data_IF_705500559267
#
_entry.id   IF_705500559267
#
_cell.length_a   1.000
_cell.length_b   1.000
_cell.length_c   1.000
_cell.angle_alpha   90.00
_cell.angle_beta   90.00
_cell.angle_gamma   90.00
#
_symmetry.space_group_name_H-M   'P 1'
#
loop_
_entity.id
_entity.type
_entity.pdbx_description
1 polymer ?
#
# COMPACT_ATOMS: atom_id res chain seq x y z
N UNK A 1 15.69 -1.53 18.52
CA UNK A 1 16.85 -2.55 18.91
C UNK A 1 17.60 -2.36 17.55
N UNK A 2 19.03 -1.97 18.42
CA UNK A 2 20.13 -1.56 17.32
C UNK A 2 20.59 -2.99 16.03
N UNK A 3 20.55 -2.47 14.75
CA UNK A 3 20.96 -3.96 14.41
C UNK A 3 21.39 -4.60 14.51
N UNK A 4 22.49 -4.86 15.12
CA UNK A 4 23.82 -5.63 15.50
C UNK A 4 23.11 -6.66 16.58
N UNK A 5 21.91 -6.35 17.35
CA UNK A 5 21.29 -7.34 18.13
C UNK A 5 20.00 -8.08 18.21
N UNK A 6 19.79 -7.52 16.84
CA UNK A 6 18.80 -8.31 16.46
C UNK A 6 18.95 -9.82 15.70
N UNK A 7 18.64 -10.85 16.33
CA UNK A 7 18.74 -12.03 15.90
C UNK A 7 17.19 -12.55 15.10
N UNK A 8 17.12 -12.49 14.30
CA UNK A 8 15.92 -12.93 12.72
C UNK A 8 15.33 -14.00 13.33
N UNK A 9 16.37 -15.32 13.99
CA UNK A 9 15.91 -16.75 14.32
C UNK A 9 15.18 -16.72 15.65
N UNK A 10 15.36 -15.58 16.57
CA UNK A 10 14.98 -15.62 17.62
C UNK A 10 13.48 -14.67 17.62
N UNK A 11 13.83 -14.29 16.78
CA UNK A 11 12.02 -13.57 16.57
C UNK A 11 11.15 -14.27 15.81
N UNK A 12 11.55 -15.29 14.88
CA UNK A 12 10.78 -16.29 14.28
C UNK A 12 10.50 -17.15 15.36
N UNK A 13 11.24 -17.99 16.28
CA UNK A 13 10.95 -18.75 17.13
C UNK A 13 10.16 -18.33 18.50
N UNK A 14 9.85 -16.81 18.01
CA UNK A 14 9.19 -16.46 19.39
C UNK A 14 7.64 -16.33 19.28
N UNK A 15 7.34 -16.61 18.05
CA UNK A 15 5.86 -16.97 17.97
C UNK A 15 4.99 -16.00 17.16
N UNK A 16 4.49 -15.53 17.61
CA UNK A 16 3.31 -14.33 17.53
C UNK A 16 4.08 -12.77 17.65
N UNK A 17 4.34 -12.06 17.16
CA UNK A 17 4.91 -10.78 17.03
C UNK A 17 4.50 -9.62 17.03
N UNK A 18 4.76 -8.83 17.55
CA UNK A 18 4.03 -6.98 16.56
C UNK A 18 4.95 -6.88 15.52
N UNK A 19 4.54 -6.84 14.38
CA UNK A 19 5.32 -6.47 13.46
C UNK A 19 4.91 -4.70 13.10
N UNK A 20 5.65 -3.47 13.37
CA UNK A 20 5.69 -2.28 12.64
C UNK A 20 5.94 -2.08 11.61
N UNK A 21 5.48 -1.75 10.68
CA UNK A 21 5.88 -1.30 9.36
C UNK A 21 6.00 0.20 9.19
N UNK A 22 7.09 1.43 9.32
CA UNK A 22 6.61 2.46 9.43
C UNK A 22 7.16 3.07 7.43
N UNK A 23 6.31 4.39 7.00
CA UNK A 23 6.60 4.72 5.69
C UNK A 23 7.43 5.79 6.02
N UNK A 24 8.53 6.31 5.36
CA UNK A 24 9.09 7.15 6.04
C UNK A 24 9.11 8.81 4.96
N UNK A 25 8.29 8.29 3.87
CA UNK A 25 7.62 10.02 3.18
C UNK A 25 6.82 10.12 3.78
N UNK A 26 5.73 9.39 4.20
CA UNK A 26 4.53 9.87 5.07
C UNK A 26 4.43 9.45 6.44
N UNK A 27 5.47 9.34 6.99
CA UNK A 27 5.69 9.20 8.55
C UNK A 27 4.59 8.39 9.07
N UNK A 28 3.58 7.33 7.90
CA UNK A 28 2.60 6.85 8.44
C UNK A 28 3.16 5.75 9.19
N UNK A 29 2.45 4.78 10.10
CA UNK A 29 2.72 3.56 10.61
C UNK A 29 1.90 2.42 10.84
N UNK A 30 2.29 1.53 10.50
CA UNK A 30 1.10 0.32 10.39
C UNK A 30 1.53 -1.10 11.10
N UNK A 31 0.98 -1.36 11.84
CA UNK A 31 1.47 -2.42 13.40
C UNK A 31 0.37 -3.51 12.69
N UNK A 32 1.33 -4.42 12.87
CA UNK A 32 0.19 -6.10 12.97
C UNK A 32 0.08 -6.41 14.27
N UNK A 33 -1.10 -6.54 14.77
CA UNK A 33 -0.85 -6.89 16.28
C UNK A 33 -0.97 -8.47 16.64
N UNK A 34 0.01 -9.04 17.34
CA UNK A 34 0.05 -10.45 17.19
C UNK A 34 -0.04 -11.58 16.04
N UNK A 35 1.05 -10.92 14.81
CA UNK A 35 1.23 -11.36 13.46
C UNK A 35 2.63 -12.78 13.63
N UNK A 36 1.97 -13.21 12.75
CA UNK A 36 2.79 -15.13 13.09
C UNK A 36 3.38 -15.01 11.56
N UNK A 37 4.48 -14.74 12.39
CA UNK A 37 5.89 -14.69 11.59
C UNK A 37 5.89 -15.88 10.70
N UNK A 38 6.37 -17.20 11.45
CA UNK A 38 6.03 -18.61 10.46
C UNK A 38 4.77 -18.56 9.71
N UNK A 39 3.90 -18.38 9.59
CA UNK A 39 2.63 -18.72 8.34
C UNK A 39 2.32 -17.82 7.58
N UNK A 40 3.55 -17.13 7.22
CA UNK A 40 3.48 -15.75 6.63
C UNK A 40 4.51 -16.48 4.85
N UNK A 41 3.44 -16.17 3.89
CA UNK A 41 4.29 -15.93 2.60
C UNK A 41 4.21 -14.63 2.93
N UNK A 42 5.18 -14.21 2.85
CA UNK A 42 6.55 -12.38 2.63
C UNK A 42 5.21 -11.71 2.29
N UNK A 43 4.51 -10.44 2.75
CA UNK A 43 4.15 -9.48 2.38
C UNK A 43 4.98 -8.85 1.33
N UNK A 44 3.75 -8.95 0.01
CA UNK A 44 4.47 -8.04 -0.68
C UNK A 44 4.68 -6.20 -0.86
N UNK A 45 5.45 -5.82 -0.78
CA UNK A 45 5.98 -4.51 -0.28
C UNK A 45 5.47 -3.46 -0.89
N UNK A 46 4.68 -3.80 -2.55
CA UNK A 46 4.77 -3.12 -3.86
C UNK A 46 3.55 -2.24 -3.16
N UNK A 47 2.71 -1.84 -2.21
CA UNK A 47 1.39 -0.92 -2.78
C UNK A 47 0.76 -0.45 -1.31
N UNK A 48 1.83 -0.20 -0.40
CA UNK A 48 1.58 0.34 0.90
C UNK A 48 1.82 1.90 0.42
N UNK A 49 0.59 2.49 0.80
CA UNK A 49 0.16 4.03 0.84
C UNK A 49 0.50 4.83 -0.16
N UNK A 50 0.54 4.71 -1.22
CA UNK A 50 0.36 6.32 -2.14
C UNK A 50 -0.53 7.15 -1.35
N UNK A 51 0.07 8.48 -1.30
CA UNK A 51 -0.53 9.75 -0.65
C UNK A 51 -1.28 10.10 0.69
N UNK A 52 -0.49 9.03 1.46
CA UNK A 52 -1.23 9.24 2.84
C UNK A 52 -0.28 10.10 4.25
N UNK A 53 -1.04 11.56 3.25
CA UNK A 53 -0.53 12.45 3.79
C UNK A 53 -1.54 13.71 4.22
N UNK A 54 -2.21 13.94 5.28
CA UNK A 54 -3.69 13.97 5.77
C UNK A 54 -3.52 15.91 5.57
N UNK A 55 -3.47 16.16 4.39
CA UNK A 55 -3.43 17.53 3.73
C UNK A 55 -4.79 18.12 3.45
N UNK A 56 -5.94 17.63 3.29
CA UNK A 56 -7.30 17.75 2.96
C UNK A 56 -8.04 17.08 3.13
N UNK A 57 -9.46 17.90 2.81
CA UNK A 57 -11.24 17.54 3.62
C UNK A 57 -11.41 16.04 3.34
N UNK A 58 -10.61 15.45 2.50
CA UNK A 58 -11.08 13.75 1.39
C UNK A 58 -9.73 13.27 1.30
N UNK A 59 -9.61 12.35 2.23
CA UNK A 59 -7.80 11.90 2.12
C UNK A 59 -8.33 10.23 1.79
N UNK A 60 -8.06 9.88 0.51
CA UNK A 60 -8.13 7.92 0.29
C UNK A 60 -6.93 7.92 0.62
N UNK A 61 -6.92 7.13 1.77
CA UNK A 61 -5.70 6.21 1.77
C UNK A 61 -6.25 4.36 1.48
N UNK A 62 -5.42 3.63 0.61
CA UNK A 62 -5.36 2.72 0.01
C UNK A 62 -4.21 1.96 1.21
N UNK A 63 -4.70 1.05 1.65
CA UNK A 63 -3.71 -0.05 2.20
C UNK A 63 -4.43 -1.43 1.79
N UNK A 64 -3.51 -2.20 0.71
CA UNK A 64 -3.81 -3.39 -0.13
C UNK A 64 -3.65 -4.67 0.65
N UNK A 65 -4.30 -5.52 0.20
CA UNK A 65 -4.93 -6.69 0.91
C UNK A 65 -3.05 -7.63 1.20
N UNK A 66 -2.51 -7.43 1.50
CA UNK A 66 -1.18 -7.79 1.58
C UNK A 66 -0.77 -9.19 2.14
N UNK A 67 -1.61 -9.04 3.13
CA UNK A 67 -1.37 -10.13 4.46
C UNK A 67 -2.60 -10.51 4.75
N UNK A 68 -2.59 -12.38 4.97
CA UNK A 68 -3.65 -13.05 5.14
C UNK A 68 -4.36 -13.15 6.20
N UNK A 69 -5.44 -12.44 7.00
CA UNK A 69 -6.11 -12.48 7.90
C UNK A 69 -5.83 -13.08 9.11
N UNK A 70 -5.50 -14.35 8.43
CA UNK A 70 -5.28 -15.43 9.74
C UNK A 70 -3.57 -15.42 10.34
N UNK A 71 -2.91 -14.80 9.84
CA UNK A 71 -1.37 -14.42 10.59
C UNK A 71 -1.68 -13.29 11.23
N UNK A 72 -2.32 -12.45 11.81
CA UNK A 72 -2.16 -11.03 12.26
C UNK A 72 -3.65 -11.43 13.05
N UNK A 73 -4.01 -10.51 14.20
CA UNK A 73 -5.35 -10.70 14.74
C UNK A 73 -5.99 -9.50 14.72
N UNK A 74 -4.93 -7.76 14.34
CA UNK A 74 -5.40 -6.70 13.79
C UNK A 74 -4.40 -6.13 13.50
N UNK A 75 -4.77 -5.18 12.58
CA UNK A 75 -3.89 -4.22 12.42
C UNK A 75 -4.21 -3.17 12.62
N UNK A 76 -3.21 -2.02 13.64
CA UNK A 76 -3.04 -0.23 13.89
C UNK A 76 -2.00 0.66 12.95
N UNK A 77 -2.98 1.42 12.33
CA UNK A 77 -2.54 2.42 11.46
C UNK A 77 -2.22 3.83 12.20
N UNK A 78 -1.79 4.28 12.29
CA UNK A 78 -0.91 5.56 13.11
C UNK A 78 -0.64 6.68 11.79
N UNK A 79 -1.27 7.52 11.65
CA UNK A 79 -1.27 8.72 10.83
C UNK A 79 -1.15 9.78 11.30
N UNK A 80 0.33 10.60 10.82
CA UNK A 80 0.10 11.82 11.24
C UNK A 80 -0.59 13.01 11.14
N UNK A 81 -1.41 13.68 11.47
CA UNK A 81 -1.53 15.06 10.79
C UNK A 81 -1.19 16.36 11.05
N UNK A 82 -1.55 17.26 10.53
CA UNK A 82 -0.98 18.81 10.69
C UNK A 82 -2.25 19.72 10.63
N UNK A 83 -2.20 20.15 12.20
CA UNK A 83 -3.32 20.90 13.02
C UNK A 83 -3.81 22.47 11.50
N UNK A 84 -3.07 22.73 10.69
CA UNK A 84 -3.12 23.55 9.98
C UNK A 84 -4.03 23.14 8.85
N UNK A 85 -3.90 21.67 8.76
CA UNK A 85 -4.87 21.45 7.42
C UNK A 85 -6.20 20.26 8.38
N UNK A 86 -6.21 20.28 9.31
CA UNK A 86 -7.00 19.34 10.05
C UNK A 86 -7.45 20.34 11.17
N UNK A 87 -8.98 20.53 11.52
CA UNK A 87 -9.42 20.80 12.82
C UNK A 87 -9.60 20.09 13.75
N UNK A 88 -9.02 20.05 14.87
CA UNK A 88 -9.23 19.20 16.01
C UNK A 88 -10.62 19.57 16.75
N UNK A 89 -11.32 20.37 15.70
CA UNK A 89 -12.90 20.34 16.80
C UNK A 89 -13.68 19.67 15.94
N UNK A 90 -13.32 18.92 14.74
CA UNK A 90 -13.79 18.83 13.47
C UNK A 90 -14.44 17.28 14.23
N UNK A 91 -15.69 16.37 13.38
CA UNK A 91 -15.95 15.62 14.17
C UNK A 91 -15.01 14.22 12.95
N UNK A 92 -14.60 12.95 13.25
CA UNK A 92 -13.68 12.57 12.56
C UNK A 92 -14.41 11.31 12.19
N UNK A 93 -15.07 11.04 10.99
CA UNK A 93 -16.00 10.06 10.94
C UNK A 93 -14.99 9.24 9.52
N UNK A 94 -14.74 8.01 9.40
CA UNK A 94 -13.94 7.38 8.84
C UNK A 94 -14.76 6.01 8.41
N UNK A 95 -15.28 5.92 7.34
CA UNK A 95 -16.23 5.19 6.68
C UNK A 95 -15.95 4.35 5.32
N UNK A 96 -16.14 3.28 5.30
CA UNK A 96 -16.75 2.01 4.50
C UNK A 96 -15.42 0.80 4.06
N UNK A 97 -15.86 0.02 3.61
CA UNK A 97 -15.01 -1.47 3.64
C UNK A 97 -15.37 -1.63 1.81
N UNK A 98 -13.70 -1.29 1.35
CA UNK A 98 -13.90 -1.56 0.17
C UNK A 98 -13.08 -2.95 -0.27
N UNK A 99 -13.22 -3.55 -1.47
CA UNK A 99 -11.77 -4.32 -2.28
C UNK A 99 -11.69 -3.86 -3.45
N UNK A 100 -10.18 -4.26 -3.72
CA UNK A 100 -10.36 -4.25 -5.38
C UNK A 100 -11.24 -4.61 -6.31
N UNK A 101 -11.27 -4.35 -7.07
CA UNK A 101 -12.26 -5.18 -8.22
C UNK A 101 -11.39 -6.14 -8.93
N UNK A 102 -11.60 -7.40 -8.82
CA UNK A 102 -10.64 -8.54 -10.20
C UNK A 102 -10.95 -7.90 -11.59
N UNK A 103 -11.79 -7.18 -11.52
CA UNK A 103 -11.81 -7.33 -12.97
C UNK A 103 -11.70 -6.00 -13.69
N UNK A 104 -11.48 -5.03 -13.22
CA UNK A 104 -10.46 -3.42 -13.35
C UNK A 104 -9.33 -3.04 -12.36
N UNK A 105 -8.33 -3.08 -13.37
CA UNK A 105 -7.05 -2.88 -12.45
C UNK A 105 -6.87 -1.54 -11.12
N UNK A 106 -7.01 -1.88 -9.88
CA UNK A 106 -7.02 -0.77 -8.74
C UNK A 106 -7.96 -0.58 -8.31
N UNK A 107 -8.92 -0.50 -9.40
CA UNK A 107 -10.66 0.21 -8.74
C UNK A 107 -11.29 -0.42 -7.72
N UNK A 108 -11.09 0.54 -6.78
CA UNK A 108 -11.59 0.43 -5.35
C UNK A 108 -13.23 0.59 -5.29
N UNK A 109 -14.02 -0.69 -5.06
CA UNK A 109 -15.69 -0.99 -4.92
C UNK A 109 -16.26 -1.04 -3.57
N UNK A 110 -16.99 -0.41 -2.94
CA UNK A 110 -17.63 -0.54 -1.50
C UNK A 110 -18.12 -1.70 -1.79
N UNK A 111 -17.67 -2.58 -1.04
CA UNK A 111 -18.26 -3.99 -0.70
C UNK A 111 -19.28 -3.96 0.12
N UNK A 112 -19.24 -3.47 1.25
CA UNK A 112 -20.51 -2.94 2.18
C UNK A 112 -20.48 -1.81 2.55
N UNK A 113 -21.92 -1.13 2.38
CA UNK A 113 -22.62 0.24 1.52
C UNK A 113 -24.22 0.23 3.00
N UNK A 114 -24.43 0.69 3.72
CA UNK A 114 -25.87 0.51 4.42
C UNK A 114 -26.62 1.27 3.45
N UNK A 115 -26.33 2.74 2.80
CA UNK A 115 -26.83 3.12 2.17
C UNK A 115 -27.59 2.39 0.91
N UNK A 116 -26.57 1.25 0.33
CA UNK A 116 -27.55 0.25 -0.44
C UNK A 116 -28.53 -0.42 -0.34
N UNK A 117 -28.55 -0.84 1.25
CA UNK A 117 -29.68 -1.20 2.22
C UNK A 117 -28.96 -2.21 2.56
N UNK A 118 -27.23 -2.53 2.51
CA UNK A 118 -26.12 -3.30 3.41
C UNK A 118 -26.64 -3.74 4.94
N UNK A 119 -26.91 -5.18 5.01
CA UNK A 119 -26.72 -5.26 6.87
C UNK A 119 -25.28 -6.23 7.32
N UNK A 120 -25.49 -6.51 8.42
CA UNK A 120 -24.09 -7.53 8.93
C UNK A 120 -24.43 -9.05 8.46
N UNK A 121 -25.62 -9.70 8.19
CA UNK A 121 -25.77 -10.57 7.20
C UNK A 121 -25.16 -10.63 5.58
N UNK A 122 -25.34 -9.03 5.20
CA UNK A 122 -23.78 -9.62 3.67
C UNK A 122 -23.04 -9.19 3.71
N UNK A 123 -22.35 -9.45 4.71
CA UNK A 123 -20.86 -9.82 4.92
C UNK A 123 -20.08 -10.89 4.87
N UNK A 124 -18.85 -11.25 3.71
CA UNK A 124 -18.37 -11.98 3.20
C UNK A 124 -17.54 -12.63 4.45
N UNK A 125 -17.00 -14.27 4.15
CA UNK A 125 -16.10 -14.51 4.91
C UNK A 125 -14.62 -13.52 5.41
N UNK A 126 -14.39 -12.74 4.07
CA UNK A 126 -13.57 -11.71 4.35
C UNK A 126 -13.68 -10.27 5.19
N UNK A 127 -14.47 -10.19 5.60
CA UNK A 127 -15.51 -8.93 5.68
C UNK A 127 -16.28 -9.72 7.50
N UNK A 128 -16.09 -10.81 7.76
CA UNK A 128 -16.91 -11.05 8.83
C UNK A 128 -16.32 -10.74 10.16
N UNK A 129 -15.02 -10.63 10.29
CA UNK A 129 -14.16 -9.55 11.48
C UNK A 129 -14.97 -8.40 12.11
N UNK A 130 -15.16 -7.92 10.41
CA UNK A 130 -15.91 -6.20 11.31
C UNK A 130 -17.39 -6.34 12.29
N UNK A 131 -18.36 -7.72 11.75
CA UNK A 131 -19.71 -7.53 13.04
C UNK A 131 -18.88 -7.75 13.94
N UNK A 132 -17.75 -8.20 14.71
CA UNK A 132 -17.47 -8.30 16.46
C UNK A 132 -17.99 -7.11 16.74
N UNK A 133 -18.42 -6.90 17.67
CA UNK A 133 -19.08 -5.46 19.13
C UNK A 133 -18.09 -4.62 19.24
N UNK A 134 -16.67 -4.87 18.70
CA UNK A 134 -15.30 -4.05 18.42
C UNK A 134 -15.04 -2.97 17.69
N UNK A 135 -15.82 -3.74 16.31
CA UNK A 135 -15.67 -3.15 14.97
C UNK A 135 -17.27 -2.48 14.05
N UNK A 136 -18.03 -2.89 14.84
CA UNK A 136 -19.11 -2.35 14.13
C UNK A 136 -19.49 -1.46 13.89
N UNK A 137 -18.72 -0.47 14.39
CA UNK A 137 -19.13 0.71 14.46
C UNK A 137 -18.98 1.63 12.21
N UNK A 138 -18.15 0.64 12.29
CA UNK A 138 -17.07 0.81 10.96
C UNK A 138 -18.22 1.03 9.93
N UNK A 139 -19.79 -0.46 10.44
CA UNK A 139 -20.79 -0.73 9.58
C UNK A 139 -21.76 0.10 10.02
N UNK A 140 -21.87 1.21 9.78
CA UNK A 140 -22.77 2.71 9.72
C UNK A 140 -22.86 3.52 8.60
N UNK A 141 -23.68 4.43 8.20
CA UNK A 141 -23.58 4.80 7.23
C UNK A 141 -22.95 6.22 7.22
N UNK A 142 -22.50 6.51 8.60
CA UNK A 142 -21.90 7.44 8.83
C UNK A 142 -20.08 7.30 9.16
N UNK A 143 -19.98 6.13 8.84
CA UNK A 143 -18.64 5.11 9.82
C UNK A 143 -18.37 5.49 10.91
N UNK A 144 -17.40 5.38 11.68
CA UNK A 144 -16.65 5.51 12.86
C UNK A 144 -16.54 7.14 12.72
N UNK A 145 -17.11 7.95 14.39
CA UNK A 145 -16.31 8.45 14.77
C UNK A 145 -15.68 8.58 15.91
N UNK A 146 -14.22 9.16 15.53
CA UNK A 146 -13.04 9.15 16.47
C UNK A 146 -13.03 9.94 17.81
N UNK A 147 -13.15 8.91 18.82
CA UNK A 147 -12.82 9.40 20.24
C UNK A 147 -11.21 10.18 20.26
N UNK A 148 -11.64 11.48 21.53
CA UNK A 148 -10.58 12.24 21.49
C UNK A 148 -9.77 12.16 23.28
N UNK A 149 -10.84 11.43 23.68
CA UNK A 149 -10.40 11.09 24.94
C UNK A 149 -10.72 9.08 25.90
N UNK A 150 -10.80 8.31 24.64
CA UNK A 150 -10.53 6.83 24.80
C UNK A 150 -9.77 6.57 23.96
N UNK A 151 -8.08 6.51 24.14
CA UNK A 151 -7.21 5.74 23.43
C UNK A 151 -7.74 4.25 23.08
N UNK A 152 -8.38 3.70 23.94
CA UNK A 152 -8.69 2.17 23.75
C UNK A 152 -9.87 2.01 22.83
N UNK A 153 -10.50 3.09 21.89
CA UNK A 153 -11.07 3.01 21.48
C UNK A 153 -10.93 2.98 19.50
N UNK A 154 -11.23 2.05 18.77
CA UNK A 154 -10.77 1.91 17.11
C UNK A 154 -10.57 2.55 16.65
N UNK A 155 -10.85 3.90 16.83
CA UNK A 155 -10.88 4.99 16.11
C UNK A 155 -10.28 6.08 17.23
N UNK A 156 -8.92 6.38 17.25
CA UNK A 156 -8.54 7.46 18.26
C UNK A 156 -7.79 8.34 17.45
N UNK A 157 -8.30 9.82 18.21
CA UNK A 157 -7.17 11.36 18.02
C UNK A 157 -6.72 11.61 19.04
N UNK A 158 -5.04 11.35 18.79
CA UNK A 158 -4.29 12.01 19.62
C UNK A 158 -3.96 13.54 19.40
N UNK A 159 -4.20 14.39 20.28
CA UNK A 159 -4.01 15.71 19.59
C UNK A 159 -2.35 16.44 20.29
N UNK A 160 -2.12 15.30 21.37
CA UNK A 160 -0.90 15.75 21.82
C UNK A 160 0.33 15.38 21.22
N UNK A 161 0.08 14.65 20.29
CA UNK A 161 1.21 13.87 19.15
C UNK A 161 0.63 14.15 17.26
N UNK A 162 -0.66 14.98 17.11
CA UNK A 162 -1.18 14.79 16.23
C UNK A 162 -1.47 13.94 15.11
N UNK A 163 -1.61 12.97 15.67
CA UNK A 163 -1.96 11.32 15.11
C UNK A 163 -3.52 10.58 15.19
N UNK A 164 -4.02 10.00 13.97
CA UNK A 164 -4.80 9.42 14.22
C UNK A 164 -4.69 8.09 14.18
N UNK A 165 -5.06 7.36 15.07
CA UNK A 165 -4.84 6.09 15.22
C UNK A 165 -6.00 5.10 15.14
N UNK A 166 -5.81 4.17 14.00
CA UNK A 166 -7.13 3.57 13.82
C UNK A 166 -6.75 2.16 13.73
N UNK A 167 -7.40 0.83 14.00
CA UNK A 167 -7.68 -0.16 14.61
C UNK A 167 -8.50 -0.90 13.94
N UNK A 168 -8.29 -2.16 12.62
CA UNK A 168 -9.11 -2.39 11.87
C UNK A 168 -8.69 -4.16 12.02
N UNK A 169 -9.96 -4.98 12.08
CA UNK A 169 -9.67 -6.58 11.69
C UNK A 169 -8.45 -6.95 11.10
N UNK A 170 -8.42 -6.26 10.12
CA UNK A 170 -7.84 -6.89 8.71
C UNK A 170 -7.88 -5.97 7.63
N UNK A 171 -6.98 -5.78 6.80
CA UNK A 171 -7.27 -4.72 5.76
C UNK A 171 -8.37 -5.77 4.50
N UNK A 172 -9.10 -4.71 4.04
CA UNK A 172 -9.65 -4.83 2.99
C UNK A 172 -9.06 -3.35 2.48
N UNK A 173 -9.02 -3.22 1.23
CA UNK A 173 -9.16 -1.53 0.41
C UNK A 173 -9.88 -0.66 1.33
N UNK A 174 -9.14 -0.35 2.08
CA UNK A 174 -9.86 0.83 2.92
C UNK A 174 -10.02 2.15 2.38
N UNK A 175 -10.68 2.51 1.19
CA UNK A 175 -10.91 4.17 1.15
C UNK A 175 -11.56 4.77 1.76
N UNK A 176 -10.74 5.34 2.92
CA UNK A 176 -10.96 6.16 4.01
C UNK A 176 -11.67 7.78 4.07
N UNK A 177 -12.96 7.48 3.51
CA UNK A 177 -13.29 8.96 3.42
C UNK A 177 -13.58 9.75 4.72
N UNK A 178 -11.79 10.41 4.80
CA UNK A 178 -12.08 11.39 6.16
C UNK A 178 -12.84 12.31 5.61
N UNK A 179 -14.44 12.72 6.32
CA UNK A 179 -14.99 14.19 5.96
C UNK A 179 -14.02 14.59 7.17
N UNK A 180 -13.87 15.51 7.16
CA UNK A 180 -13.14 16.47 8.48
C UNK A 180 -14.29 18.03 7.64
N UNK A 181 -14.66 18.17 8.93
CA UNK A 181 -15.47 19.12 8.67
C UNK A 181 -14.40 20.54 9.15
N UNK A 182 -13.88 21.51 7.96
CA UNK A 182 -13.12 22.26 7.98
C UNK A 182 -13.93 23.37 8.23
N UNK A 183 -12.85 23.99 9.80
CA UNK A 183 -13.19 25.75 10.03
C UNK A 183 -13.55 26.36 8.94
N UNK A 184 -14.74 26.86 8.71
CA UNK A 184 -15.19 27.99 7.78
C UNK A 184 -13.77 29.58 8.58
N UNK A 185 -12.74 29.42 7.89
CA UNK A 185 -11.80 30.68 8.29
C UNK A 185 -12.47 31.79 8.69
N UNK A 186 -12.81 32.01 9.93
CA UNK A 186 -13.38 33.68 10.03
C UNK A 186 -12.52 34.53 9.89
N UNK A 187 -12.89 35.20 8.52
CA UNK A 187 -11.75 36.36 7.75
C UNK A 187 -12.66 37.45 8.76
N UNK A 188 -12.28 38.06 9.56
CA UNK A 188 -12.77 39.78 10.13
C UNK A 188 -12.05 40.85 9.09
N UNK A 189 -13.06 40.77 8.18
CA UNK A 189 -12.73 42.29 7.36
C UNK A 189 -13.62 43.50 7.47
N UNK A 190 -13.39 44.38 8.41
CA UNK A 190 -13.45 45.69 8.32
C UNK A 190 -12.70 46.58 6.84
N UNK A 191 -14.32 46.83 5.81
CA UNK A 191 -13.79 47.68 5.17
C UNK A 191 -14.37 47.62 3.50
N UNK A 192 -15.44 48.43 3.38
CA UNK A 192 -16.16 48.70 2.50
C UNK A 192 -14.90 48.97 0.77
N UNK A 193 -15.96 48.12 -0.39
CA UNK A 193 -16.29 48.29 -2.01
C UNK A 193 -15.61 47.39 -2.70
N UNK A 194 -16.15 47.33 -3.74
CA UNK A 194 -15.61 46.77 -5.01
C UNK A 194 -16.02 45.07 -5.62
N UNK A 195 -17.05 45.13 -5.83
CA UNK A 195 -17.23 43.78 -6.66
C UNK A 195 -15.96 43.56 -7.52
N UNK A 196 -15.59 41.96 -7.75
CA UNK A 196 -14.98 41.40 -8.79
C UNK A 196 -14.66 40.03 -8.41
N UNK A 197 -15.20 39.18 -9.50
CA UNK A 197 -15.66 37.12 -9.27
C UNK A 197 -14.57 36.85 -9.14
N UNK A 198 -14.29 36.17 -8.36
CA UNK A 198 -13.47 35.39 -7.35
C UNK A 198 -13.22 34.12 -8.05
N UNK A 199 -12.62 33.87 -9.37
CA UNK A 199 -11.90 32.64 -10.14
C UNK A 199 -10.92 31.55 -8.57
N UNK A 200 -11.36 30.48 -8.65
CA UNK A 200 -11.25 29.22 -8.12
C UNK A 200 -9.41 28.84 -8.71
N UNK A 201 -8.45 29.61 -7.54
CA UNK A 201 -7.32 29.06 -8.94
C UNK A 201 -6.92 27.74 -9.16
N UNK A 202 -6.22 27.90 -10.66
CA UNK A 202 -6.22 26.45 -11.03
C UNK A 202 -5.34 25.78 -10.19
N UNK A 203 -4.74 24.25 -9.45
CA UNK A 203 -3.91 23.49 -9.13
C UNK A 203 -2.68 23.77 -10.36
N UNK A 204 -3.07 23.92 -11.55
CA UNK A 204 -1.94 23.72 -12.81
C UNK A 204 -1.58 25.17 -12.86
N UNK A 205 0.11 25.47 -12.95
CA UNK A 205 0.48 26.80 -13.39
C UNK A 205 0.46 26.91 -15.12
N UNK A 206 0.60 26.04 -15.34
CA UNK A 206 1.07 25.73 -16.82
C UNK A 206 0.39 24.47 -17.91
N UNK A 207 -0.31 24.85 -18.64
CA UNK A 207 -1.08 23.50 -19.59
C UNK A 207 -0.41 23.57 -21.25
N UNK A 208 0.40 22.23 -21.57
CA UNK A 208 0.95 22.35 -22.28
C UNK A 208 0.33 21.31 -23.46
N UNK A 209 0.13 21.82 -24.92
CA UNK A 209 -0.30 20.59 -25.91
C UNK A 209 0.44 20.29 -26.83
N UNK A 210 0.69 18.59 -26.82
CA UNK A 210 1.34 17.51 -27.39
C UNK A 210 0.48 17.25 -28.95
N UNK A 211 1.12 17.73 -30.25
CA UNK A 211 0.47 17.07 -31.22
C UNK A 211 0.07 15.58 -31.22
N UNK A 212 -0.59 15.22 -32.19
CA UNK A 212 -0.95 13.47 -32.02
C UNK A 212 0.62 13.09 -32.92
N UNK A 213 1.24 13.88 -34.10
CA UNK A 213 2.03 13.28 -35.09
C UNK A 213 3.71 12.83 -33.57
N UNK A 214 3.50 13.67 -32.90
CA UNK A 214 4.85 13.51 -31.91
C UNK A 214 4.48 12.73 -30.50
N UNK A 215 3.23 12.00 -30.46
CA UNK A 215 2.87 11.53 -29.46
C UNK A 215 2.99 10.03 -30.38
N UNK A 216 2.30 9.67 -31.38
CA UNK A 216 2.54 8.65 -32.11
C UNK A 216 3.95 8.24 -32.80
N UNK A 217 4.75 8.88 -32.63
CA UNK A 217 6.36 8.41 -33.23
C UNK A 217 7.00 8.55 -31.72
N UNK A 218 6.27 9.12 -30.59
CA UNK A 218 6.71 9.39 -28.97
C UNK A 218 7.81 10.51 -29.18
N UNK A 219 7.75 11.31 -28.12
CA UNK A 219 7.95 12.41 -27.65
C UNK A 219 8.50 12.73 -26.00
N UNK A 220 9.76 12.89 -25.81
CA UNK A 220 10.35 13.45 -24.61
C UNK A 220 10.41 15.21 -23.93
N UNK A 221 9.24 14.97 -23.13
CA UNK A 221 9.22 16.74 -22.56
C UNK A 221 10.14 16.44 -21.22
N UNK A 222 10.37 17.95 -21.31
CA UNK A 222 10.57 18.06 -19.73
C UNK A 222 9.72 18.93 -19.35
N UNK A 223 9.24 18.53 -17.94
CA UNK A 223 7.44 19.36 -17.61
C UNK A 223 7.80 19.63 -15.97
N UNK A 224 7.52 20.64 -15.38
CA UNK A 224 7.91 20.96 -13.96
C UNK A 224 7.11 20.60 -13.19
N UNK A 225 7.24 20.41 -12.28
CA UNK A 225 5.84 20.15 -11.04
C UNK A 225 4.63 21.21 -11.20
N UNK A 226 3.89 21.20 -11.07
CA UNK A 226 2.36 21.56 -11.56
C UNK A 226 2.09 22.17 -12.76
N UNK A 227 3.22 21.75 -13.65
CA UNK A 227 2.80 21.86 -15.07
C UNK A 227 2.25 20.45 -15.34
N UNK A 228 1.30 20.57 -16.84
CA UNK A 228 0.71 19.15 -17.58
C UNK A 228 0.93 19.82 -18.97
N UNK A 229 0.15 18.09 -19.42
CA UNK A 229 0.67 18.10 -21.40
C UNK A 229 -1.22 17.80 -20.86
N UNK A 230 -1.76 18.75 -22.63
CA UNK A 230 -2.88 18.18 -23.00
C UNK A 230 -2.36 17.31 -24.08
N UNK A 231 -3.19 15.95 -24.11
CA UNK A 231 -2.93 14.74 -25.33
C UNK A 231 -4.38 14.76 -25.30
N UNK A 232 -4.16 14.22 -26.91
CA UNK A 232 -5.33 13.69 -27.52
C UNK A 232 -5.19 12.33 -27.86
N UNK A 233 -6.53 11.58 -27.19
CA UNK A 233 -6.17 10.00 -27.22
C UNK A 233 -7.65 9.68 -27.79
N UNK A 234 -7.48 9.00 -28.81
CA UNK A 234 -8.70 8.26 -29.78
C UNK A 234 -9.73 9.30 -29.47
N UNK A 235 -9.60 10.04 -29.60
CA UNK A 235 -10.53 11.87 -29.91
C UNK A 235 -10.88 12.54 -28.61
N UNK A 236 -10.39 11.89 -28.02
CA UNK A 236 -10.39 12.42 -26.28
C UNK A 236 -9.40 13.00 -25.81
N UNK A 237 -9.38 13.86 -24.48
CA UNK A 237 -8.84 14.98 -24.07
C UNK A 237 -8.28 14.30 -22.85
N UNK A 238 -6.91 14.27 -22.64
CA UNK A 238 -6.74 13.64 -21.36
C UNK A 238 -5.28 14.65 -20.73
N UNK A 239 -4.90 14.54 -19.57
CA UNK A 239 -3.78 15.54 -19.20
C UNK A 239 -2.94 14.20 -18.53
N UNK A 240 -1.70 14.66 -18.41
CA UNK A 240 -0.87 13.92 -17.59
C UNK A 240 -0.11 15.34 -17.23
N UNK A 241 0.01 15.46 -16.29
CA UNK A 241 0.61 16.60 -15.01
C UNK A 241 1.76 16.25 -14.31
N UNK A 242 2.97 16.74 -13.84
CA UNK A 242 3.80 16.03 -12.71
C UNK A 242 3.31 16.93 -11.31
N UNK A 243 3.19 16.29 -9.96
CA UNK A 243 2.14 16.90 -8.76
C UNK A 243 3.30 16.84 -8.36
N UNK A 244 4.61 15.96 -7.86
CA UNK A 244 5.84 15.76 -7.26
C UNK A 244 6.83 15.59 -7.52
N UNK A 245 8.13 15.85 -7.52
CA UNK A 245 9.19 15.56 -7.75
C UNK A 245 10.20 15.55 -6.79
N UNK A 246 10.86 14.27 -6.37
CA UNK A 246 11.90 14.33 -5.32
C UNK A 246 13.29 14.03 -5.81
N UNK A 247 14.26 13.53 -5.44
CA UNK A 247 15.60 13.36 -5.60
C UNK A 247 15.87 12.23 -6.83
N UNK A 248 14.47 11.19 -6.54
CA UNK A 248 15.03 9.53 -7.02
C UNK A 248 13.63 9.43 -7.62
N UNK A 249 12.15 10.08 -7.60
CA UNK A 249 10.86 9.86 -8.20
C UNK A 249 10.25 11.18 -8.34
N UNK A 250 9.43 10.58 -9.21
CA UNK A 250 8.29 11.63 -9.74
C UNK A 250 6.81 11.18 -9.68
N UNK A 251 6.26 11.93 -9.00
CA UNK A 251 4.75 11.81 -9.26
C UNK A 251 4.02 12.34 -10.00
N UNK A 252 3.22 11.77 -11.19
CA UNK A 252 2.28 11.47 -11.84
C UNK A 252 1.27 11.41 -11.83
N UNK A 253 0.51 12.83 -12.46
CA UNK A 253 -1.14 12.39 -12.56
C UNK A 253 -1.62 12.03 -13.86
N UNK A 254 -2.26 11.16 -14.20
CA UNK A 254 -2.95 11.00 -15.55
C UNK A 254 -4.98 11.73 -15.03
N UNK A 255 -5.28 12.88 -15.97
CA UNK A 255 -6.41 13.49 -15.75
C UNK A 255 -7.44 13.30 -16.15
N UNK A 256 -7.85 12.08 -16.45
CA UNK A 256 -9.53 11.81 -17.69
C UNK A 256 -10.20 10.77 -16.67
N UNK A 257 -9.60 9.85 -15.71
CA UNK A 257 -9.87 9.17 -14.48
C UNK A 257 -8.36 9.41 -13.62
N UNK A 258 -8.80 10.16 -12.29
CA UNK A 258 -7.85 10.45 -11.89
C UNK A 258 -6.54 9.07 -11.19
N UNK A 259 -5.14 8.51 -12.21
CA UNK A 259 -4.82 7.80 -11.85
C UNK A 259 -3.35 8.84 -11.40
N UNK A 260 -2.88 8.54 -10.17
CA UNK A 260 -1.39 8.73 -9.77
C UNK A 260 -0.89 7.89 -9.91
N UNK A 261 0.48 7.85 -10.46
CA UNK A 261 1.32 6.84 -10.46
C UNK A 261 2.91 7.34 -10.04
N UNK A 262 3.70 6.87 -9.07
CA UNK A 262 5.23 7.13 -9.12
C UNK A 262 6.27 6.72 -9.59
N UNK A 263 7.02 7.12 -10.29
CA UNK A 263 7.99 6.39 -11.34
C UNK A 263 9.22 7.14 -10.36
N UNK A 264 9.97 5.85 -11.05
CA UNK A 264 11.90 6.17 -10.20
C UNK A 264 12.35 6.39 -11.41
N UNK A 265 13.72 6.84 -11.07
CA UNK A 265 14.58 6.87 -12.68
C UNK A 265 14.77 6.03 -13.61
N UNK A 266 14.00 5.72 -14.83
CA UNK A 266 14.20 4.63 -16.04
C UNK A 266 12.73 3.74 -15.84
N UNK A 267 12.35 3.95 -15.01
CA UNK A 267 10.74 2.99 -14.59
C UNK A 267 9.85 3.78 -15.81
N UNK A 268 8.87 2.26 -16.39
CA UNK A 268 7.96 2.49 -17.39
C UNK A 268 6.70 2.39 -17.19
N UNK A 269 5.67 2.66 -17.23
CA UNK A 269 4.22 2.34 -17.66
C UNK A 269 3.00 2.35 -18.39
N UNK A 270 2.34 1.87 -18.53
CA UNK A 270 1.35 1.77 -19.96
C UNK A 270 0.09 2.13 -18.96
N UNK A 271 -0.91 3.08 -19.70
CA UNK A 271 -2.13 3.11 -19.06
C UNK A 271 -3.24 2.38 -20.09
N UNK A 272 -4.23 1.97 -19.68
CA UNK A 272 -5.63 1.95 -20.58
C UNK A 272 -6.32 3.41 -19.81
N UNK A 273 -6.64 4.30 -20.91
CA UNK A 273 -7.48 5.22 -20.59
C UNK A 273 -8.88 5.22 -20.85
N UNK A 274 -9.37 4.31 -21.82
CA UNK A 274 -10.92 4.73 -22.42
C UNK A 274 -11.96 3.13 -22.13
N UNK A 275 -11.38 2.06 -21.21
CA UNK A 275 -12.34 1.05 -20.89
C UNK A 275 -12.25 -0.29 -21.83
N UNK A 276 -11.31 -0.25 -23.41
CA UNK A 276 -11.31 -1.13 -24.31
C UNK A 276 -10.01 -2.39 -24.39
N UNK A 277 -10.05 -2.37 -22.96
CA UNK A 277 -8.69 -3.74 -22.68
C UNK A 277 -7.52 -3.39 -23.48
N UNK A 278 -7.14 -2.11 -24.26
CA UNK A 278 -5.90 -2.19 -24.85
C UNK A 278 -5.04 -0.69 -24.08
N UNK A 279 -4.03 -0.95 -23.70
CA UNK A 279 -3.23 0.37 -23.29
C UNK A 279 -3.19 1.83 -24.61
N UNK A 280 -3.36 2.70 -23.90
CA UNK A 280 -3.37 3.70 -25.10
C UNK A 280 -1.83 4.44 -25.11
N UNK A 281 -1.55 4.66 -23.81
CA UNK A 281 -0.52 5.49 -23.38
C UNK A 281 0.99 4.97 -22.40
N UNK A 282 1.81 4.81 -22.96
CA UNK A 282 3.26 4.75 -22.78
C UNK A 282 3.74 5.64 -22.06
N UNK A 283 4.23 5.99 -20.77
CA UNK A 283 5.13 6.90 -19.81
C UNK A 283 6.17 6.47 -19.53
N UNK A 284 7.58 6.83 -19.30
CA UNK A 284 8.61 6.94 -18.63
C UNK A 284 8.87 7.84 -18.31
N UNK A 285 9.88 7.77 -16.96
CA UNK A 285 10.86 8.82 -16.50
C UNK A 285 12.46 8.32 -16.66
N UNK A 286 13.25 9.46 -17.76
CA UNK A 286 14.02 9.08 -18.00
C UNK A 286 14.99 10.23 -17.05
N UNK A 287 14.87 11.14 -16.72
CA UNK A 287 15.80 11.65 -15.48
C UNK A 287 15.24 13.04 -14.84
N UNK A 288 15.79 13.17 -13.66
CA UNK A 288 14.96 14.69 -13.12
C UNK A 288 15.87 15.31 -13.31
N UNK A 289 15.78 16.50 -13.69
CA UNK A 289 16.78 17.42 -13.96
C UNK A 289 16.40 18.85 -12.77
N UNK A 290 17.62 18.76 -11.90
CA UNK A 290 17.66 19.47 -10.15
C UNK A 290 16.46 19.16 -9.54
N UNK A 291 15.79 20.14 -9.09
CA UNK A 291 14.81 19.95 -8.02
C UNK A 291 13.31 20.20 -8.49
N UNK A 292 13.05 20.39 -9.79
CA UNK A 292 11.32 20.35 -10.00
C UNK A 292 11.85 20.15 -11.30
N UNK A 293 12.03 19.41 -12.40
CA UNK A 293 11.67 19.44 -13.28
C UNK A 293 12.15 17.78 -13.92
N UNK A 294 11.28 16.84 -14.50
CA UNK A 294 10.82 15.47 -15.00
C UNK A 294 11.36 15.43 -16.74
N UNK A 295 12.25 15.02 -17.12
CA UNK A 295 12.46 14.16 -18.87
C UNK A 295 11.82 13.13 -18.63
N UNK A 296 10.18 13.03 -19.33
CA UNK A 296 9.34 12.32 -19.55
C UNK A 296 9.60 11.62 -21.04
N UNK A 297 9.67 10.63 -21.52
CA UNK A 297 9.38 9.94 -22.74
C UNK A 297 7.69 9.36 -22.79
N UNK A 298 7.04 10.30 -23.48
CA UNK A 298 5.71 10.25 -23.60
C UNK A 298 5.17 9.58 -25.02
N UNK A 299 4.28 7.70 -25.13
CA UNK A 299 4.07 7.83 -26.87
C UNK A 299 2.60 7.05 -26.29
N UNK A 300 2.01 7.62 -27.37
CA UNK A 300 0.78 6.88 -27.90
C UNK A 300 0.72 5.45 -28.20
N UNK A 301 0.23 4.38 -27.63
CA UNK A 301 0.22 3.14 -28.08
C UNK A 301 -1.21 2.14 -27.89
N UNK A 302 -1.47 1.38 -28.84
CA UNK A 302 -2.03 0.98 -28.68
C UNK A 302 -2.30 -0.97 -28.77
N UNK A 303 -2.18 -1.82 -27.57
CA UNK A 303 -1.50 -2.93 -26.75
C UNK A 303 -2.21 -3.67 -26.18
N UNK A 304 -2.65 -4.76 -26.72
CA UNK A 304 -3.65 -5.75 -25.74
C UNK A 304 -3.41 -5.72 -24.37
N UNK A 305 -4.24 -5.68 -23.76
CA UNK A 305 -3.65 -5.96 -22.54
C UNK A 305 -3.91 -7.50 -22.51
N UNK A 306 -2.77 -8.38 -21.32
CA UNK A 306 -2.77 -9.48 -21.37
C UNK A 306 -4.04 -10.24 -20.56
N UNK A 307 -4.97 -10.64 -21.22
CA UNK A 307 -6.18 -11.54 -20.78
C UNK A 307 -5.66 -12.64 -19.34
N UNK A 308 -5.00 -12.21 -17.98
CA UNK A 308 -5.20 -13.31 -17.54
C UNK A 308 -6.62 -14.42 -17.56
N UNK A 309 -6.48 -14.89 -18.56
CA UNK A 309 -7.53 -16.34 -18.63
C UNK A 309 -6.64 -17.21 -17.36
N UNK A 310 -7.92 -17.62 -16.40
CA UNK A 310 -7.42 -18.28 -15.40
C UNK A 310 -6.94 -20.05 -16.29
N UNK A 311 -5.06 -20.11 -16.49
CA UNK A 311 -4.92 -20.78 -16.92
C UNK A 311 -6.29 -22.10 -17.12
N UNK A 312 -6.39 -22.59 -17.53
CA UNK A 312 -6.94 -24.45 -17.38
C UNK A 312 -5.07 -25.32 -17.60
N UNK A 313 -4.43 -24.74 -16.38
CA UNK A 313 -3.83 -25.39 -15.36
C UNK A 313 -4.94 -26.76 -14.97
N UNK A 314 -5.46 -27.44 -15.75
CA UNK A 314 -5.83 -28.84 -15.86
C UNK A 314 -4.25 -29.54 -14.65
N UNK A 315 -4.98 -29.79 -13.09
CA UNK A 315 -4.06 -30.07 -12.19
C UNK A 315 -3.92 -31.49 -12.77
N UNK A 316 -3.55 -32.25 -13.97
CA UNK A 316 -3.48 -33.44 -14.18
C UNK A 316 -2.76 -34.02 -13.29
N UNK A 317 -3.57 -34.54 -12.37
CA UNK A 317 -2.80 -35.75 -11.33
C UNK A 317 -2.43 -36.62 -12.02
N UNK A 318 -1.25 -36.19 -12.61
CA UNK A 318 -0.54 -37.22 -12.72
C UNK A 318 -0.34 -38.55 -11.80
N UNK A 319 -0.98 -39.30 -11.61
CA UNK A 319 -1.22 -40.66 -10.32
C UNK A 319 -0.28 -41.19 -11.28
N UNK A 320 1.01 -40.90 -11.14
CA UNK A 320 2.52 -41.61 -11.33
C UNK A 320 1.91 -42.09 -9.68
N UNK A 321 2.14 -43.38 -9.39
CA UNK A 321 2.28 -44.36 -8.81
C UNK A 321 3.96 -44.68 -8.73
N UNK A 322 5.13 -43.19 -8.59
CA UNK A 322 6.43 -43.47 -8.46
C UNK A 322 6.59 -44.39 -7.13
N UNK A 323 6.60 -45.46 -7.20
CA UNK A 323 7.16 -46.69 -6.13
C UNK A 323 8.38 -45.58 -5.74
N UNK A 324 8.38 -45.04 -4.38
CA UNK A 324 9.71 -44.63 -3.49
C UNK A 324 11.09 -45.12 -3.57
N UNK A 325 11.69 -44.84 -4.53
CA UNK A 325 13.44 -45.00 -4.20
C UNK A 325 13.82 -44.35 -3.17
N UNK A 326 13.90 -44.69 -2.08
CA UNK A 326 14.80 -44.11 -0.88
C UNK A 326 16.20 -43.48 -2.19
N UNK A 327 16.48 -42.10 -1.55
CA UNK A 327 17.02 -41.17 -1.73
C UNK A 327 17.77 -40.95 -0.34
N UNK A 328 18.84 -42.23 -0.39
CA UNK A 328 19.92 -42.32 0.95
C UNK A 328 20.66 -41.00 1.46
N UNK A 329 20.01 -40.27 2.23
CA UNK A 329 20.97 -38.78 2.08
C UNK A 329 21.60 -38.83 3.23
N UNK A 330 23.11 -39.57 2.52
CA UNK A 330 23.70 -38.91 3.32
C UNK A 330 24.60 -39.35 5.36
N UNK A 331 24.08 -40.55 5.54
CA UNK A 331 24.51 -41.03 6.49
C UNK A 331 26.22 -41.47 7.10
N UNK A 332 27.13 -40.93 6.29
CA UNK A 332 28.43 -40.78 6.53
C UNK A 332 29.60 -40.52 6.99
N UNK A 333 29.26 -39.27 8.03
CA UNK A 333 29.73 -38.36 9.35
C UNK A 333 29.42 -39.19 10.53
N UNK A 334 27.85 -39.88 11.16
CA UNK A 334 27.80 -40.24 11.97
C UNK A 334 28.67 -41.75 12.61
N UNK A 335 29.47 -42.12 11.57
CA UNK A 335 30.22 -43.89 12.12
C UNK A 335 31.14 -43.27 12.44
N UNK A 336 31.75 -42.00 12.08
CA UNK A 336 33.35 -41.37 11.90
C UNK A 336 33.34 -40.62 13.62
N UNK A 337 32.37 -40.35 13.93
CA UNK A 337 32.44 -39.79 15.53
C UNK A 337 32.23 -40.98 16.63
N UNK A 338 31.34 -41.81 16.39
CA UNK A 338 31.10 -42.67 16.88
C UNK A 338 32.76 -43.58 17.11
N UNK A 339 33.52 -43.56 16.02
CA UNK A 339 34.80 -44.02 15.85
C UNK A 339 35.77 -43.42 16.70
N UNK A 340 35.58 -42.11 16.70
CA UNK A 340 36.60 -41.52 17.62
C UNK A 340 36.58 -41.63 18.87
N UNK A 341 35.11 -41.60 19.42
CA UNK A 341 34.55 -41.38 20.82
C UNK A 341 35.28 -43.42 21.27
N UNK A 342 35.35 -44.07 20.22
CA UNK A 342 35.83 -45.30 21.02
C UNK A 342 37.36 -45.45 21.18
N UNK A 343 38.02 -44.63 20.20
CA UNK A 343 39.44 -44.73 20.32
C UNK A 343 39.50 -43.84 21.48
N UNK A 344 39.14 -42.69 21.88
CA UNK A 344 39.33 -41.43 22.55
C UNK A 344 39.05 -42.52 24.13
N UNK A 345 38.28 -43.65 24.66
CA UNK A 345 37.35 -44.31 25.72
C UNK A 345 39.11 -45.51 25.68
N UNK A 346 39.87 -45.56 24.94
CA UNK A 346 40.55 -47.01 24.80
C UNK A 346 42.00 -46.56 25.36
N UNK A 347 41.97 -44.89 24.44
CA UNK A 347 43.56 -44.23 24.81
C UNK A 347 43.28 -43.69 26.61
N UNK A 348 41.97 -43.14 26.89
CA UNK A 348 41.49 -43.08 28.42
C UNK A 348 42.02 -43.83 29.27
N UNK A 349 41.34 -45.25 28.62
CA UNK A 349 41.51 -46.54 29.82
C UNK A 349 42.86 -46.83 29.54
N UNK A 350 43.96 -47.10 28.78
CA UNK A 350 44.98 -47.37 29.02
C UNK A 350 45.53 -46.47 29.95
N UNK A 351 45.49 -44.97 29.69
CA UNK A 351 46.09 -43.72 30.44
C UNK A 351 46.25 -44.47 31.90
N UNK A 352 45.05 -44.83 32.19
CA UNK A 352 44.24 -44.82 33.75
C UNK A 352 45.07 -45.84 34.14
N UNK A 353 45.12 -47.22 33.42
CA UNK A 353 45.88 -48.33 33.80
C UNK A 353 47.14 -48.18 34.00
N UNK A 354 48.10 -47.06 32.89
CA UNK A 354 49.00 -46.94 33.29
C UNK A 354 49.82 -46.32 34.42
N UNK A 355 48.60 -45.45 35.22
CA UNK A 355 48.54 -44.52 36.33
C UNK A 355 48.36 -45.62 37.54
N UNK A 356 48.26 -46.83 37.79
CA UNK A 356 48.20 -47.37 38.79
C UNK A 356 48.46 -48.64 38.75
N UNK A 357 49.46 -48.66 37.76
CA UNK A 357 51.05 -49.55 37.77
C UNK A 357 52.04 -48.35 38.21
#
# INVERSE_FOLDING_TARGET
MNASRFNPLKALVAGQVDLELKVLSSNVTMRFNNFDMFSTKQPPMFAVMDDAKANSSTQNWKFGNFVPKDVYDNVTLIIPYNEGDISESGTFNISILYTEDPSESHQLIAWWNRSRGDDYNNLTDEFIAYNASRYRDYLTTTGINCSKNNSNYVCFINTSSNELIIEIPHFSGVESMMAITTLAKSSSSTGSGGESGGGIGSYWDKTESIDNAELDEGVEKIIQVKHRLKINLSGETHYLGVVEINDSFVTINISSDPIQEIFSVGEKNKFELNGDDYYDLFVKLNEIEGNNKARLTIKKIHEKIPSLSPSDDEFTKSDTRENPQMIDENKSYLWLFVGIIIVLIVIGFWLMRRRNE
#
